data_IF_616930602282
#
_entry.id   IF_616930602282
#
_cell.length_a   1.000
_cell.length_b   1.000
_cell.length_c   1.000
_cell.angle_alpha   90.00
_cell.angle_beta   90.00
_cell.angle_gamma   90.00
#
_symmetry.space_group_name_H-M   'P 1'
#
loop_
_entity.id
_entity.type
_entity.pdbx_description
1 polymer ?
#
# COMPACT_ATOMS: atom_id res chain seq x y z
N UNK A 1 -26.06 74.19 -41.83
CA UNK A 1 -25.05 74.18 -40.83
C UNK A 1 -25.57 73.15 -39.44
N UNK A 2 -25.09 71.81 -39.56
CA UNK A 2 -25.62 70.95 -39.46
C UNK A 2 -24.32 70.44 -37.80
N UNK A 3 -24.99 70.63 -36.65
CA UNK A 3 -23.76 69.99 -35.46
C UNK A 3 -23.84 68.36 -35.65
N UNK A 4 -23.00 67.70 -35.33
CA UNK A 4 -22.67 66.46 -35.10
C UNK A 4 -22.94 66.37 -33.70
N UNK A 5 -23.47 65.43 -32.91
CA UNK A 5 -23.11 65.53 -31.70
C UNK A 5 -21.96 64.03 -31.17
N UNK A 6 -21.14 64.40 -30.60
CA UNK A 6 -19.93 63.22 -30.14
C UNK A 6 -20.63 62.27 -29.15
N UNK A 7 -21.25 61.04 -29.03
CA UNK A 7 -21.58 60.53 -27.60
C UNK A 7 -20.08 59.68 -27.76
N UNK A 8 -19.52 59.93 -26.06
CA UNK A 8 -18.85 59.49 -25.42
C UNK A 8 -19.38 58.07 -24.55
N UNK A 9 -19.01 57.13 -25.07
CA UNK A 9 -19.11 56.15 -24.71
C UNK A 9 -18.20 55.39 -22.90
N UNK A 10 -18.53 55.36 -21.81
CA UNK A 10 -17.56 54.97 -20.90
C UNK A 10 -18.23 53.66 -20.65
N UNK A 11 -16.95 52.70 -20.99
CA UNK A 11 -16.42 51.29 -20.63
C UNK A 11 -16.31 51.15 -19.20
N UNK A 12 -17.17 50.67 -18.21
CA UNK A 12 -16.82 50.83 -17.10
C UNK A 12 -16.29 48.90 -17.04
N UNK A 13 -14.89 48.97 -16.84
CA UNK A 13 -14.25 47.69 -16.41
C UNK A 13 -14.55 47.25 -15.40
N UNK A 14 -15.49 46.24 -15.08
CA UNK A 14 -15.70 45.29 -13.79
C UNK A 14 -14.33 44.78 -13.51
N UNK A 15 -13.20 44.72 -12.83
CA UNK A 15 -12.38 43.79 -12.34
C UNK A 15 -12.87 42.98 -11.72
N UNK A 16 -13.16 41.32 -12.00
CA UNK A 16 -13.20 40.77 -10.96
C UNK A 16 -11.89 40.14 -10.05
N UNK A 17 -12.20 40.77 -8.82
CA UNK A 17 -11.11 40.41 -7.92
C UNK A 17 -11.45 39.05 -7.40
N UNK A 18 -11.09 37.76 -8.03
CA UNK A 18 -11.11 36.84 -7.36
C UNK A 18 -10.21 36.77 -6.25
N UNK A 19 -11.00 36.62 -4.74
CA UNK A 19 -10.54 36.17 -3.63
C UNK A 19 -9.57 35.00 -3.82
N UNK A 20 -8.01 34.42 -3.37
CA UNK A 20 -7.70 33.39 -3.82
C UNK A 20 -8.69 32.72 -2.51
N UNK A 21 -9.10 31.67 -2.60
CA UNK A 21 -9.95 30.58 -1.82
C UNK A 21 -8.17 30.27 -0.46
N UNK A 22 -8.94 30.55 1.03
CA UNK A 22 -7.86 29.83 2.28
C UNK A 22 -7.11 28.83 1.62
N UNK A 23 -5.98 28.92 1.43
CA UNK A 23 -5.05 26.83 1.94
C UNK A 23 -5.66 26.32 3.24
N UNK A 24 -6.13 25.70 2.96
CA UNK A 24 -6.76 24.89 3.54
C UNK A 24 -5.79 24.27 4.66
N UNK A 25 -5.83 24.18 5.96
CA UNK A 25 -4.60 24.00 6.93
C UNK A 25 -5.10 23.26 7.10
N UNK A 26 -3.57 22.01 6.66
CA UNK A 26 -3.40 20.75 6.93
C UNK A 26 -4.07 20.27 8.58
N UNK A 27 -5.12 20.04 8.62
CA UNK A 27 -5.67 18.83 9.90
C UNK A 27 -4.60 17.42 10.57
N UNK A 28 -4.62 17.29 12.17
CA UNK A 28 -4.55 16.14 12.46
C UNK A 28 -5.95 15.56 12.98
N UNK A 29 -6.23 14.45 12.40
CA UNK A 29 -7.50 14.31 12.89
C UNK A 29 -7.27 12.66 13.47
N UNK A 30 -7.81 12.44 14.55
CA UNK A 30 -8.23 10.90 14.80
C UNK A 30 -8.93 10.19 14.58
N UNK A 31 -9.03 9.01 13.99
CA UNK A 31 -9.79 7.95 13.67
C UNK A 31 -9.84 6.83 14.26
N UNK A 32 -11.05 5.97 14.95
CA UNK A 32 -10.83 4.87 15.80
C UNK A 32 -12.04 4.04 14.92
N UNK A 33 -11.14 3.19 14.10
CA UNK A 33 -12.38 1.65 13.10
C UNK A 33 -13.13 1.39 14.51
N UNK A 34 -14.04 0.78 13.89
CA UNK A 34 -14.93 0.18 14.66
C UNK A 34 -15.61 -0.91 13.48
N UNK A 35 -15.58 -1.04 12.10
CA UNK A 35 -15.76 -1.86 11.32
C UNK A 35 -14.99 -1.45 9.89
N UNK A 36 -14.45 -3.46 9.94
CA UNK A 36 -13.84 -3.46 8.73
C UNK A 36 -15.12 -3.80 7.31
N UNK A 37 -14.22 -3.87 6.48
CA UNK A 37 -14.63 -4.49 5.22
C UNK A 37 -14.05 -5.42 4.16
N UNK A 38 -14.60 -6.51 3.32
CA UNK A 38 -13.61 -7.99 3.34
C UNK A 38 -13.06 -7.07 2.01
N UNK A 39 -13.65 -6.00 1.04
CA UNK A 39 -13.22 -5.71 0.02
C UNK A 39 -12.81 -4.16 -0.70
N UNK A 40 -11.84 -4.67 -1.65
CA UNK A 40 -11.97 -2.72 -2.20
C UNK A 40 -12.84 -2.10 -3.19
N UNK A 41 -13.03 -1.40 -2.51
CA UNK A 41 -14.22 -0.90 -3.79
C UNK A 41 -14.71 0.25 -3.71
N UNK A 42 -15.75 1.30 -4.34
CA UNK A 42 -16.35 2.29 -4.63
C UNK A 42 -17.54 2.19 -3.02
N UNK A 43 -17.42 2.73 -2.31
CA UNK A 43 -18.90 2.39 -1.03
C UNK A 43 -18.50 3.70 -0.31
N UNK A 44 -19.65 4.02 0.76
CA UNK A 44 -19.97 5.25 1.51
C UNK A 44 -18.60 5.06 2.35
N UNK A 45 -17.81 6.09 2.33
CA UNK A 45 -16.75 6.70 2.71
C UNK A 45 -16.61 6.83 4.54
N UNK A 46 -16.09 6.26 5.16
CA UNK A 46 -15.91 6.76 6.56
C UNK A 46 -15.11 7.72 7.15
N UNK A 47 -14.17 8.25 6.56
CA UNK A 47 -14.06 9.16 6.74
C UNK A 47 -13.30 10.39 5.58
N UNK A 48 -13.44 11.57 5.63
CA UNK A 48 -12.84 11.83 4.63
C UNK A 48 -11.86 13.05 4.92
N UNK A 49 -10.30 13.02 3.96
CA UNK A 49 -9.84 13.25 4.13
C UNK A 49 -9.10 14.62 3.07
N UNK A 50 -8.37 16.12 3.21
CA UNK A 50 -8.20 16.57 2.16
C UNK A 50 -6.55 16.74 2.40
N UNK A 51 -6.14 16.73 0.97
CA UNK A 51 -4.58 16.69 0.64
C UNK A 51 -3.93 17.69 2.04
N UNK A 52 -2.65 17.65 2.66
CA UNK A 52 -1.92 17.49 3.44
C UNK A 52 -2.43 16.94 5.32
N UNK A 53 -3.77 16.62 5.34
CA UNK A 53 -4.32 16.11 6.66
C UNK A 53 -3.29 15.00 6.95
N UNK A 54 -2.78 14.83 8.50
CA UNK A 54 -2.56 13.78 9.27
C UNK A 54 -3.92 13.03 9.90
N UNK A 55 -3.61 11.88 9.81
CA UNK A 55 -4.49 11.17 9.99
C UNK A 55 -3.82 9.60 11.29
N UNK A 56 -4.12 9.79 12.30
CA UNK A 56 -3.96 8.70 13.39
C UNK A 56 -5.23 7.75 13.84
N UNK A 57 -4.42 6.60 13.45
CA UNK A 57 -5.40 5.68 13.55
C UNK A 57 -4.93 3.89 13.69
N UNK A 58 -5.63 3.06 13.86
CA UNK A 58 -5.41 1.82 14.08
C UNK A 58 -5.89 0.75 13.20
N UNK A 59 -5.31 -0.38 13.15
CA UNK A 59 -5.81 -1.67 12.28
C UNK A 59 -7.05 -2.15 12.87
N UNK A 60 -7.90 -2.84 12.36
CA UNK A 60 -8.74 -4.26 13.03
C UNK A 60 -8.21 -5.14 13.90
N UNK A 61 -8.47 -4.93 15.45
CA UNK A 61 -8.03 -6.34 15.97
C UNK A 61 -9.58 -6.85 16.02
N UNK A 62 -9.36 -8.13 16.71
CA UNK A 62 -10.17 -9.40 17.50
C UNK A 62 -10.13 -10.64 16.35
N UNK A 63 -10.95 -11.53 16.29
CA UNK A 63 -11.12 -12.97 15.83
C UNK A 63 -10.11 -13.39 15.26
N UNK A 64 -9.38 -13.32 14.01
CA UNK A 64 -8.47 -13.52 14.05
C UNK A 64 -6.78 -14.21 14.76
N UNK A 65 -6.89 -12.55 14.81
CA UNK A 65 -5.57 -12.49 15.87
C UNK A 65 -5.90 -12.83 17.27
N UNK A 66 -7.20 -13.23 17.66
CA UNK A 66 -7.17 -13.65 19.32
C UNK A 66 -7.34 -15.32 19.28
N UNK A 67 -7.89 -15.92 18.39
CA UNK A 67 -7.92 -17.66 18.67
C UNK A 67 -8.33 -18.01 17.27
N UNK A 68 -7.78 -19.18 17.39
CA UNK A 68 -7.35 -20.31 15.71
C UNK A 68 -9.38 -19.91 15.40
N UNK A 69 -9.14 -20.36 14.00
CA UNK A 69 -10.70 -20.41 13.24
C UNK A 69 -11.26 -18.85 13.04
N UNK A 70 -10.49 -18.03 14.10
CA UNK A 70 -11.18 -16.10 14.08
C UNK A 70 -11.35 -15.72 12.72
N UNK A 71 -12.37 -15.39 12.08
CA UNK A 71 -12.77 -14.50 11.43
C UNK A 71 -11.56 -13.26 11.34
N UNK A 72 -11.05 -12.58 10.18
CA UNK A 72 -10.67 -11.72 9.57
C UNK A 72 -11.49 -10.79 9.95
N UNK A 73 -10.98 -9.58 10.19
CA UNK A 73 -11.41 -8.45 10.81
C UNK A 73 -12.26 -7.71 9.98
N UNK A 74 -11.23 -7.66 8.45
CA UNK A 74 -11.87 -6.38 7.57
C UNK A 74 -10.71 -5.43 7.60
N UNK A 75 -10.82 -4.51 6.20
CA UNK A 75 -9.71 -3.49 6.23
C UNK A 75 -10.40 -2.23 6.30
N UNK A 76 -9.81 -1.25 6.58
CA UNK A 76 -10.01 0.04 7.24
C UNK A 76 -10.18 0.72 6.15
N UNK A 77 -11.53 1.60 6.01
CA UNK A 77 -11.98 2.36 5.08
C UNK A 77 -13.24 2.48 4.26
N UNK A 78 -13.54 3.01 3.26
CA UNK A 78 -12.08 3.83 2.83
C UNK A 78 -12.59 5.33 2.96
N UNK A 79 -11.11 5.66 2.77
CA UNK A 79 -10.88 7.22 3.53
C UNK A 79 -11.38 7.83 1.75
N UNK A 80 -12.39 8.85 1.80
CA UNK A 80 -12.28 9.85 0.98
C UNK A 80 -11.07 10.67 0.69
N UNK A 81 -10.42 11.33 -0.31
CA UNK A 81 -9.43 11.86 -0.36
C UNK A 81 -10.10 12.80 -0.99
N UNK A 82 -10.22 14.18 -0.73
CA UNK A 82 -10.68 15.34 -0.98
C UNK A 82 -10.02 16.02 -2.43
N UNK A 83 -10.69 16.36 -3.59
CA UNK A 83 -9.88 16.77 -4.63
C UNK A 83 -8.77 15.40 -5.68
N UNK A 84 -9.55 14.52 -5.09
CA UNK A 84 -8.97 13.40 -6.07
C UNK A 84 -9.58 13.37 -7.13
N UNK A 85 -9.15 13.08 -8.25
CA UNK A 85 -9.76 12.70 -9.79
C UNK A 85 -8.81 11.50 -10.55
N UNK A 86 -9.90 10.80 -10.95
CA UNK A 86 -9.25 9.62 -11.86
C UNK A 86 -8.18 10.51 -12.66
N UNK A 87 -6.78 9.88 -12.84
CA UNK A 87 -5.62 9.98 -13.57
C UNK A 87 -4.62 10.91 -12.88
N UNK A 88 -5.29 10.92 -11.06
CA UNK A 88 -4.21 11.61 -10.16
C UNK A 88 -3.06 10.41 -9.67
N UNK A 89 -2.40 10.98 -9.04
CA UNK A 89 -1.13 10.02 -7.93
C UNK A 89 -1.96 10.31 -6.47
N UNK A 90 -2.48 9.63 -5.66
CA UNK A 90 -2.52 9.94 -4.18
C UNK A 90 -1.16 9.24 -3.78
N UNK A 91 -0.82 10.79 -2.78
CA UNK A 91 0.47 9.98 -2.16
C UNK A 91 0.49 9.88 -0.86
N UNK A 92 0.90 8.56 0.01
CA UNK A 92 0.67 8.16 1.23
C UNK A 92 1.78 7.91 1.89
N UNK A 93 1.98 9.45 3.16
CA UNK A 93 3.55 8.96 3.85
C UNK A 93 2.61 8.53 5.09
N UNK A 94 4.03 7.18 5.56
CA UNK A 94 3.43 6.36 6.34
C UNK A 94 4.59 7.30 7.50
N UNK A 95 4.27 8.09 8.61
CA UNK A 95 4.98 8.79 9.32
C UNK A 95 5.36 7.66 11.01
N UNK A 96 4.14 7.21 10.93
CA UNK A 96 4.50 6.09 12.04
C UNK A 96 3.77 5.40 11.81
N UNK A 97 3.96 3.87 12.41
CA UNK A 97 3.84 2.16 12.36
C UNK A 97 4.20 1.68 13.16
N UNK A 98 3.63 1.27 14.29
CA UNK A 98 4.05 0.39 15.71
C UNK A 98 2.79 -0.46 16.02
N UNK A 99 3.45 -1.82 16.38
CA UNK A 99 2.72 -2.78 17.02
C UNK A 99 1.78 -1.98 18.06
N UNK A 100 0.47 -2.00 18.66
CA UNK A 100 -0.19 -2.13 19.53
C UNK A 100 -0.90 -3.33 20.68
N UNK A 101 -0.13 -4.32 19.90
CA UNK A 101 -0.39 -5.67 20.85
C UNK A 101 0.91 -6.04 21.27
N UNK A 102 0.54 -7.02 22.37
CA UNK A 102 1.54 -7.89 22.89
C UNK A 102 1.87 -9.21 22.56
N UNK A 103 1.42 -9.85 21.46
CA UNK A 103 1.36 -10.73 20.63
C UNK A 103 1.20 -10.52 19.32
N UNK A 104 2.23 -11.76 18.21
CA UNK A 104 1.69 -11.56 16.95
C UNK A 104 1.03 -13.06 16.62
N UNK A 105 0.43 -13.58 15.43
CA UNK A 105 0.40 -14.79 15.00
C UNK A 105 0.83 -15.07 13.62
N UNK A 106 0.99 -16.08 13.55
CA UNK A 106 1.47 -16.83 12.44
C UNK A 106 1.25 -17.98 11.76
N UNK A 107 1.03 -18.42 10.61
CA UNK A 107 -0.21 -19.91 10.50
C UNK A 107 0.66 -20.69 9.26
N UNK A 108 0.16 -21.65 9.53
CA UNK A 108 0.32 -22.70 8.38
C UNK A 108 -0.94 -22.94 7.47
N UNK A 109 -0.93 -22.21 6.24
CA UNK A 109 -2.35 -22.27 5.53
C UNK A 109 -1.96 -23.17 4.62
N UNK A 110 -2.46 -24.14 4.80
CA UNK A 110 -2.17 -25.52 3.79
C UNK A 110 -2.42 -24.78 1.63
N UNK A 111 -3.27 -24.21 1.80
CA UNK A 111 -3.97 -23.16 0.72
C UNK A 111 -2.65 -22.37 0.04
N UNK A 112 -2.20 -21.73 0.39
CA UNK A 112 -1.03 -21.07 0.04
C UNK A 112 0.02 -21.17 -0.01
N UNK A 113 0.66 -22.27 1.44
CA UNK A 113 2.27 -23.08 1.33
C UNK A 113 1.96 -24.25 0.05
N UNK A 114 1.03 -24.33 -0.49
CA UNK A 114 1.04 -25.39 -1.35
C UNK A 114 1.78 -24.73 -3.03
N UNK A 115 1.77 -23.04 -2.95
CA UNK A 115 1.97 -22.54 -4.28
C UNK A 115 3.56 -22.71 -4.11
N UNK A 116 4.34 -22.83 -3.33
CA UNK A 116 6.01 -22.90 -2.50
C UNK A 116 6.57 -24.03 -2.59
N UNK A 117 5.83 -24.65 -1.35
CA UNK A 117 6.50 -25.49 -0.69
C UNK A 117 5.96 -27.46 -1.38
N UNK A 118 5.32 -27.33 -2.08
CA UNK A 118 4.77 -29.18 -2.84
C UNK A 118 4.87 -29.34 -4.02
N UNK A 119 5.32 -29.95 -4.98
CA UNK A 119 5.08 -30.33 -6.23
C UNK A 119 3.41 -30.64 -6.45
N UNK A 120 3.30 -29.61 -7.31
CA UNK A 120 2.01 -29.69 -8.10
C UNK A 120 1.06 -30.32 -8.93
N UNK A 121 2.38 -31.68 -9.34
CA UNK A 121 2.15 -32.46 -10.31
C UNK A 121 1.27 -33.67 -9.34
N UNK A 122 2.48 -33.79 -8.28
CA UNK A 122 2.37 -35.07 -7.24
C UNK A 122 1.18 -34.99 -5.86
N UNK A 123 1.28 -33.66 -5.81
CA UNK A 123 0.43 -32.73 -4.33
C UNK A 123 -1.25 -33.99 -3.99
N UNK A 124 -1.55 -34.52 -5.05
CA UNK A 124 -2.48 -34.99 -4.81
C UNK A 124 -2.03 -36.57 -3.66
N UNK A 125 -0.82 -37.03 -3.77
CA UNK A 125 -0.38 -38.65 -3.44
C UNK A 125 0.34 -37.88 -2.67
N UNK A 126 0.96 -36.50 -2.23
CA UNK A 126 1.42 -36.01 -0.74
C UNK A 126 0.34 -36.31 0.52
N UNK A 127 1.35 -36.31 1.38
CA UNK A 127 0.50 -36.09 2.78
C UNK A 127 -0.55 -34.42 2.80
N UNK A 128 -1.18 -34.27 3.53
CA UNK A 128 -1.47 -32.73 3.62
C UNK A 128 -1.20 -32.48 4.41
N UNK A 129 -0.37 -31.22 3.96
CA UNK A 129 0.09 -29.55 4.66
C UNK A 129 -0.65 -29.77 5.53
N UNK A 130 -0.01 -30.03 7.20
CA UNK A 130 -1.00 -29.34 8.28
C UNK A 130 -1.04 -27.78 8.56
N UNK A 131 -2.51 -27.22 8.86
CA UNK A 131 -2.79 -26.72 9.36
C UNK A 131 -1.80 -26.14 10.92
N UNK A 132 -1.57 -25.14 10.95
CA UNK A 132 -1.30 -24.85 12.23
C UNK A 132 -0.87 -23.21 13.00
N UNK A 133 -1.10 -22.98 14.04
CA UNK A 133 -0.85 -21.34 14.24
C UNK A 133 -0.20 -21.51 15.30
N UNK A 134 0.62 -20.31 15.16
CA UNK A 134 1.82 -20.21 16.15
C UNK A 134 1.69 -18.86 16.45
N UNK A 135 1.43 -18.89 18.41
CA UNK A 135 1.30 -17.11 18.52
C UNK A 135 2.56 -16.83 18.91
N UNK A 136 3.01 -15.73 18.37
CA UNK A 136 4.62 -15.38 18.78
C UNK A 136 4.20 -13.95 20.44
N UNK A 137 5.15 -14.02 20.58
CA UNK A 137 5.12 -12.88 22.16
C UNK A 137 5.84 -11.73 21.53
N UNK A 138 5.52 -10.35 21.70
CA UNK A 138 6.03 -9.18 21.60
C UNK A 138 6.45 -8.73 22.63
N UNK A 139 7.98 -8.43 22.83
CA UNK A 139 8.71 -8.05 23.85
C UNK A 139 9.45 -6.83 23.66
N UNK A 140 10.52 -6.17 24.62
CA UNK A 140 11.27 -4.81 24.52
C UNK A 140 10.30 -3.90 23.59
N UNK A 141 8.94 -3.89 23.87
CA UNK A 141 8.66 -2.47 23.97
C UNK A 141 7.93 -2.49 22.46
N UNK A 142 7.90 -3.75 21.57
CA UNK A 142 7.47 -4.11 20.23
C UNK A 142 8.10 -3.69 19.00
N UNK A 143 9.71 -4.18 19.42
CA UNK A 143 10.62 -4.31 18.68
C UNK A 143 11.66 -5.83 18.30
N UNK A 144 11.12 -6.68 20.14
CA UNK A 144 11.93 -8.27 19.18
C UNK A 144 10.17 -9.26 19.32
N UNK A 145 10.24 -9.77 18.33
CA UNK A 145 9.36 -11.03 18.17
C UNK A 145 9.93 -12.30 18.82
N UNK A 146 9.19 -12.99 20.08
CA UNK A 146 9.51 -14.01 20.40
C UNK A 146 8.85 -15.46 20.22
N UNK A 147 9.12 -16.76 19.42
CA UNK A 147 8.58 -17.86 19.79
C UNK A 147 9.00 -19.01 20.16
N UNK A 148 8.64 -19.85 20.71
CA UNK A 148 9.08 -21.15 21.35
C UNK A 148 8.50 -22.50 20.63
N UNK A 149 9.69 -23.01 19.61
CA UNK A 149 8.70 -24.09 18.82
C UNK A 149 8.47 -24.99 19.39
N UNK A 150 7.22 -25.70 19.33
CA UNK A 150 7.14 -26.88 20.34
C UNK A 150 7.13 -27.85 19.58
N UNK A 151 7.54 -28.16 18.45
CA UNK A 151 8.05 -29.35 17.86
C UNK A 151 9.70 -29.46 18.11
N UNK A 152 10.07 -28.23 17.79
CA UNK A 152 12.22 -28.69 17.88
C UNK A 152 12.72 -28.19 19.16
N UNK A 153 11.25 -27.70 19.59
CA UNK A 153 11.58 -27.21 21.26
C UNK A 153 12.93 -25.92 21.09
N UNK A 154 13.04 -25.55 20.06
CA UNK A 154 13.91 -24.40 20.28
C UNK A 154 13.22 -22.92 20.33
N UNK A 155 13.72 -22.00 20.29
CA UNK A 155 13.02 -19.96 20.78
C UNK A 155 13.75 -19.96 19.65
N UNK A 156 13.14 -18.98 18.99
CA UNK A 156 13.63 -18.05 17.94
C UNK A 156 13.21 -16.44 18.66
N UNK A 157 13.99 -15.84 18.59
CA UNK A 157 14.03 -14.05 18.89
C UNK A 157 14.56 -13.23 17.92
N UNK A 158 13.49 -12.17 17.13
CA UNK A 158 13.66 -11.76 16.06
C UNK A 158 13.40 -10.55 16.16
N UNK A 159 14.29 -9.48 15.32
CA UNK A 159 14.12 -8.36 15.47
C UNK A 159 12.71 -7.93 14.48
N UNK A 160 11.61 -6.92 15.34
CA UNK A 160 10.88 -6.90 14.32
C UNK A 160 10.77 -5.74 13.50
N UNK A 161 10.02 -5.60 12.58
CA UNK A 161 9.84 -4.92 11.37
C UNK A 161 8.74 -4.30 10.55
N UNK A 162 7.84 -3.70 11.63
CA UNK A 162 6.24 -3.91 11.35
C UNK A 162 6.24 -2.69 10.23
N UNK A 163 5.11 -3.18 9.00
CA UNK A 163 4.96 -3.21 7.86
C UNK A 163 2.77 -3.59 7.76
N UNK A 164 2.84 -2.84 6.93
CA UNK A 164 1.23 -2.93 6.16
C UNK A 164 0.94 -3.50 5.11
N UNK A 165 0.73 -4.81 5.31
CA UNK A 165 0.23 -6.14 4.01
C UNK A 165 -0.83 -5.22 2.89
N UNK A 166 -1.78 -4.84 3.44
CA UNK A 166 -2.66 -3.71 2.71
C UNK A 166 -2.48 -2.22 2.38
N UNK A 167 -2.26 -1.85 1.30
CA UNK A 167 -2.63 -0.69 1.26
C UNK A 167 -3.16 -0.51 0.26
N UNK A 168 -4.31 -0.16 -0.27
CA UNK A 168 -5.32 0.12 -1.59
C UNK A 168 -5.80 1.68 -1.23
N UNK A 169 -6.57 1.60 -3.20
CA UNK A 169 -7.83 2.44 -3.72
C UNK A 169 -8.58 1.41 -3.89
N UNK A 170 -9.61 1.89 -4.07
CA UNK A 170 -10.87 1.81 -5.07
C UNK A 170 -10.54 1.19 -6.22
N UNK A 171 -10.49 -0.13 -7.00
CA UNK A 171 -10.24 -0.49 -7.95
C UNK A 171 -11.08 -0.08 -9.42
N UNK A 172 -10.32 0.07 -10.08
CA UNK A 172 -11.04 0.88 -11.56
C UNK A 172 -12.91 -0.11 -11.97
N UNK A 173 -13.65 1.04 -12.74
CA UNK A 173 -14.49 0.64 -12.96
C UNK A 173 -15.65 0.49 -11.86
N UNK A 174 -16.79 -0.69 -12.02
CA UNK A 174 -17.30 -0.99 -10.68
C UNK A 174 -16.92 -2.37 -10.06
N UNK A 175 -15.47 -2.10 -10.29
CA UNK A 175 -15.39 -3.60 -9.43
C UNK A 175 -14.97 -3.84 -8.35
N UNK A 176 -15.00 -5.26 -7.60
CA UNK A 176 -15.49 -5.00 -5.69
C UNK A 176 -14.39 -6.39 -5.91
N UNK A 177 -12.92 -5.95 -5.11
CA UNK A 177 -11.86 -7.19 -5.29
C UNK A 177 -11.68 -7.19 -3.54
N UNK A 178 -11.00 -8.95 -3.29
CA UNK A 178 -11.27 -8.97 -2.44
C UNK A 178 -9.96 -8.92 -1.28
N UNK A 179 -10.06 -8.69 0.19
CA UNK A 179 -9.39 -8.37 0.54
C UNK A 179 -7.49 -9.07 0.50
N UNK A 180 -7.72 -10.02 0.00
CA UNK A 180 -6.25 -11.21 -0.51
C UNK A 180 -5.92 -10.57 -2.19
N UNK A 181 -6.48 -9.91 -2.48
CA UNK A 181 -6.30 -9.43 -4.38
C UNK A 181 -4.76 -8.32 -3.88
N UNK A 182 -4.06 -8.51 -4.49
CA UNK A 182 -3.21 -7.14 -5.04
C UNK A 182 -3.15 -7.27 -6.83
N UNK A 183 -2.77 -6.03 -6.64
CA UNK A 183 -3.32 -5.17 -8.08
C UNK A 183 -2.50 -4.03 -8.65
N UNK A 184 -3.27 -3.59 -9.69
CA UNK A 184 -2.80 -1.71 -9.94
C UNK A 184 -3.38 -0.81 -9.01
N UNK A 185 -4.18 -0.80 -8.22
CA UNK A 185 -4.90 -0.62 -7.03
C UNK A 185 -4.33 -0.45 -6.06
N UNK A 186 -3.49 -1.26 -5.72
CA UNK A 186 -2.61 -2.05 -4.25
C UNK A 186 -2.70 -2.92 -3.89
N UNK A 187 -3.82 -3.21 -2.72
CA UNK A 187 -4.39 -3.88 -2.07
C UNK A 187 -3.42 -4.63 -1.65
N UNK A 188 -3.76 -6.01 -1.21
CA UNK A 188 -2.72 -7.15 -0.51
C UNK A 188 -0.98 -7.38 -1.13
N UNK A 189 -0.61 -6.48 -1.57
CA UNK A 189 0.77 -6.02 -1.58
C UNK A 189 1.69 -7.01 -1.11
N UNK A 190 1.51 -7.16 0.17
CA UNK A 190 2.66 -7.66 1.36
C UNK A 190 4.06 -7.65 1.07
N UNK A 191 4.51 -5.89 0.66
CA UNK A 191 5.30 -5.83 0.41
C UNK A 191 6.18 -4.68 1.52
N UNK A 192 6.96 -5.63 2.13
CA UNK A 192 8.06 -5.25 3.49
C UNK A 192 8.27 -4.22 3.32
N UNK A 193 8.56 -3.24 2.42
CA UNK A 193 9.05 -1.92 2.23
C UNK A 193 7.58 -1.04 2.67
N UNK A 194 6.49 -1.56 2.55
CA UNK A 194 5.33 -0.41 3.22
C UNK A 194 5.63 -0.15 4.82
N UNK A 195 6.16 0.84 5.45
CA UNK A 195 6.52 0.55 6.42
C UNK A 195 6.84 2.02 7.05
N UNK A 196 7.14 2.14 8.20
CA UNK A 196 7.19 3.60 8.45
C UNK A 196 8.64 3.93 7.99
N UNK A 197 8.21 5.86 7.49
CA UNK A 197 8.90 6.51 6.34
C UNK A 197 8.97 6.13 5.64
N UNK A 198 8.04 5.24 4.91
CA UNK A 198 8.07 4.58 3.31
C UNK A 198 6.56 5.90 3.29
N UNK A 199 6.89 5.93 1.85
CA UNK A 199 5.37 6.58 0.65
C UNK A 199 5.02 5.84 -0.13
N UNK A 200 3.71 5.97 0.14
CA UNK A 200 3.77 4.89 -1.19
C UNK A 200 2.49 5.50 -1.64
N UNK A 201 2.84 5.47 -3.30
CA UNK A 201 2.09 5.90 -4.43
C UNK A 201 1.12 5.40 -4.94
N UNK A 202 -0.28 6.21 -5.44
CA UNK A 202 -1.99 4.70 -6.27
C UNK A 202 -2.13 5.84 -6.96
N UNK A 203 -2.55 5.02 -8.01
CA UNK A 203 -3.13 5.49 -8.90
C UNK A 203 -4.55 6.01 -8.71
N UNK A 204 -4.98 6.97 -9.11
CA UNK A 204 -6.18 7.40 -8.82
C UNK A 204 -7.48 6.87 -9.83
N UNK A 205 -8.55 5.67 -9.52
CA UNK A 205 -9.26 5.57 -10.75
C UNK A 205 -10.30 6.32 -10.24
N UNK A 206 -10.96 6.84 -9.31
CA UNK A 206 -12.11 7.09 -8.66
C UNK A 206 -12.25 8.79 -8.05
N UNK A 207 -12.79 9.61 -8.42
CA UNK A 207 -13.08 10.93 -7.59
C UNK A 207 -12.97 10.82 -5.79
N UNK A 208 -12.44 10.66 -5.64
CA UNK A 208 -12.12 10.45 -3.81
C UNK A 208 -11.31 9.58 -3.77
N UNK A 209 -10.77 8.77 -4.56
CA UNK A 209 -9.32 7.51 -4.68
C UNK A 209 -9.96 6.25 -3.89
N UNK A 210 -10.91 6.90 -2.99
CA UNK A 210 -11.30 5.80 -1.98
C UNK A 210 -10.42 4.77 -1.27
N UNK A 211 -9.44 5.23 -0.36
CA UNK A 211 -8.05 4.95 0.26
C UNK A 211 -8.57 3.81 1.07
N UNK A 212 -7.82 2.30 1.68
CA UNK A 212 -8.01 1.51 2.21
C UNK A 212 -6.92 1.13 2.87
N UNK A 213 -6.53 0.33 4.01
CA UNK A 213 -5.47 -0.76 4.69
C UNK A 213 -6.28 -1.11 5.75
N UNK A 214 -4.83 -2.29 6.32
CA UNK A 214 -5.31 -3.03 7.18
C UNK A 214 -4.08 -4.04 7.41
N UNK A 215 -3.99 -5.39 7.89
CA UNK A 215 -3.48 -6.23 7.58
C UNK A 215 -1.26 -5.90 8.05
N UNK A 216 -1.40 -6.18 9.40
CA UNK A 216 -0.66 -5.35 9.83
C UNK A 216 0.73 -6.78 10.36
N UNK A 217 1.89 -6.45 9.79
CA UNK A 217 2.98 -7.41 10.05
C UNK A 217 3.90 -7.17 11.14
N UNK A 218 4.05 -7.85 11.95
CA UNK A 218 5.25 -7.16 13.15
C UNK A 218 6.32 -7.33 12.15
N UNK A 219 6.44 -8.59 11.49
CA UNK A 219 7.74 -9.11 10.59
C UNK A 219 7.06 -10.02 9.41
N UNK A 220 7.17 -9.75 8.49
CA UNK A 220 7.60 -10.80 7.04
C UNK A 220 8.77 -11.11 6.48
N UNK A 221 8.99 -12.20 5.92
CA UNK A 221 10.10 -12.80 5.35
C UNK A 221 9.11 -12.77 3.65
N UNK A 222 10.43 -12.56 2.61
CA UNK A 222 9.87 -12.62 1.57
C UNK A 222 9.41 -14.00 0.79
N UNK A 223 8.15 -13.25 0.32
CA UNK A 223 7.40 -14.89 -0.47
C UNK A 223 6.04 -14.65 0.40
N UNK A 224 6.34 -14.68 1.45
CA UNK A 224 5.30 -14.67 2.35
C UNK A 224 4.87 -16.52 2.31
N UNK A 225 5.73 -16.85 2.47
CA UNK A 225 5.61 -18.33 1.75
C UNK A 225 4.56 -19.76 2.87
N UNK A 226 4.05 -19.31 4.30
CA UNK A 226 3.67 -20.03 5.15
C UNK A 226 2.06 -19.34 4.67
N UNK A 227 1.87 -17.94 3.65
CA UNK A 227 0.19 -17.43 3.52
C UNK A 227 0.12 -16.60 4.75
N UNK A 228 1.23 -16.28 5.43
CA UNK A 228 1.17 -15.29 6.76
C UNK A 228 2.45 -14.68 7.32
N UNK A 229 2.97 -13.36 7.31
CA UNK A 229 3.53 -12.62 8.07
C UNK A 229 3.56 -13.08 9.41
N UNK A 230 4.11 -12.30 10.61
CA UNK A 230 3.30 -12.03 12.13
C UNK A 230 2.72 -10.77 12.28
N UNK A 231 1.10 -11.57 11.91
CA UNK A 231 -0.34 -10.77 12.22
C UNK A 231 -0.05 -10.34 13.18
N UNK A 232 -0.55 -9.04 13.42
CA UNK A 232 -0.75 -8.13 14.44
C UNK A 232 -1.35 -6.70 14.06
N UNK A 233 -2.14 -5.98 15.69
CA UNK A 233 -2.45 -4.73 15.28
C UNK A 233 -1.52 -3.88 15.40
N UNK A 234 -1.85 -2.86 14.53
CA UNK A 234 -0.72 -1.62 14.53
C UNK A 234 -1.69 0.08 14.69
N UNK A 235 -1.42 0.62 15.64
CA UNK A 235 -1.29 1.94 15.13
C UNK A 235 -0.45 2.56 14.68
N UNK A 236 -1.26 3.39 13.39
CA UNK A 236 -0.77 4.03 12.12
C UNK A 236 -1.33 5.96 12.49
N UNK A 237 0.15 6.26 11.79
CA UNK A 237 -0.69 7.93 11.62
C UNK A 237 -0.05 8.26 9.86
N UNK A 238 -1.01 8.45 8.92
CA UNK A 238 -0.72 8.93 7.61
C UNK A 238 -0.86 10.29 7.48
N UNK A 239 -0.22 10.61 6.08
CA UNK A 239 -0.37 12.09 6.08
C UNK A 239 -0.39 11.68 4.45
N UNK A 240 -1.80 12.46 3.69
CA UNK A 240 -2.13 12.29 2.45
C UNK A 240 -1.60 13.27 1.45
N UNK A 241 -1.33 13.17 0.61
CA UNK A 241 -0.81 14.22 -0.47
C UNK A 241 -1.61 13.77 -1.88
N UNK A 242 -1.61 14.70 -3.14
CA UNK A 242 -2.30 14.35 -4.13
C UNK A 242 -1.25 14.86 -5.15
N UNK A 243 -0.61 14.17 -5.72
CA UNK A 243 -0.05 14.66 -7.59
C UNK A 243 -1.25 14.92 -8.84
N UNK A 244 -1.95 15.70 -9.03
CA UNK A 244 -2.56 16.41 -10.11
C UNK A 244 -2.08 16.36 -11.62
N UNK A 245 -3.07 15.08 -11.63
CA UNK A 245 -2.59 15.05 -13.50
C UNK A 245 -0.99 13.90 -13.78
N UNK A 246 -1.10 13.51 -12.89
CA UNK A 246 0.47 12.76 -12.73
C UNK A 246 -0.35 11.10 -13.05
N UNK A 247 -0.74 11.04 -13.26
CA UNK A 247 -0.93 9.05 -13.87
C UNK A 247 0.13 8.02 -13.68
N UNK A 248 0.29 7.34 -12.89
CA UNK A 248 1.32 6.08 -12.95
C UNK A 248 0.22 4.72 -12.80
N UNK A 249 0.86 3.55 -13.24
CA UNK A 249 -0.36 2.09 -13.97
C UNK A 249 -0.07 1.52 -12.78
N UNK A 250 0.74 1.57 -11.77
CA UNK A 250 1.33 0.50 -10.67
C UNK A 250 1.71 1.44 -9.88
N UNK A 251 1.48 0.23 -8.33
CA UNK A 251 1.76 1.24 -7.25
C UNK A 251 3.34 1.12 -6.95
N UNK A 252 3.90 2.86 -6.36
CA UNK A 252 4.99 3.13 -6.09
C UNK A 252 5.47 2.87 -4.62
N UNK A 253 6.77 2.78 -4.07
CA UNK A 253 7.28 3.11 -2.89
C UNK A 253 8.49 3.70 -2.80
N UNK A 254 8.55 4.72 -2.06
CA UNK A 254 9.67 5.44 -2.19
C UNK A 254 10.13 5.40 -0.58
N UNK A 255 11.33 5.41 0.30
CA UNK A 255 12.09 6.14 1.37
C UNK A 255 13.35 6.77 0.97
N UNK A 256 13.76 7.18 2.03
CA UNK A 256 15.15 7.65 2.01
C UNK A 256 16.69 6.94 1.32
N UNK A 257 16.09 6.00 1.27
CA UNK A 257 17.15 4.81 0.63
C UNK A 257 17.12 4.54 -0.90
N UNK A 258 15.69 4.44 -1.27
CA UNK A 258 15.41 3.81 -2.54
C UNK A 258 13.66 4.16 -3.14
N UNK A 259 13.85 4.17 -4.57
CA UNK A 259 13.11 4.18 -5.14
C UNK A 259 12.15 2.90 -5.43
N UNK A 260 11.16 2.25 -5.60
CA UNK A 260 10.40 1.16 -5.62
C UNK A 260 9.00 0.76 -6.42
N UNK A 261 8.95 -0.04 -7.26
CA UNK A 261 7.91 -0.31 -8.17
C UNK A 261 6.74 -1.77 -7.35
N UNK A 262 5.88 -2.08 -7.52
CA UNK A 262 5.43 -3.00 -7.31
C UNK A 262 4.71 -4.26 -8.59
N UNK A 263 4.49 -4.84 -8.95
CA UNK A 263 3.64 -5.59 -9.66
C UNK A 263 3.15 -6.64 -9.30
N UNK A 264 1.92 -6.43 -9.43
CA UNK A 264 0.66 -8.02 -8.62
C UNK A 264 -0.11 -8.57 -9.71
N UNK A 265 0.62 -9.83 -10.23
CA UNK A 265 -0.26 -10.64 -11.51
C UNK A 265 0.47 -11.62 -11.16
N UNK A 266 -0.29 -12.53 -11.57
CA UNK A 266 0.33 -14.53 -12.01
C UNK A 266 0.45 -14.43 -13.79
N UNK A 267 1.62 -15.39 -13.75
CA UNK A 267 2.66 -16.18 -13.25
C UNK A 267 3.73 -14.69 -12.57
N UNK A 268 4.24 -15.13 -11.49
CA UNK A 268 5.58 -14.47 -10.95
C UNK A 268 6.44 -13.75 -11.91
N UNK A 269 6.73 -13.83 -13.07
CA UNK A 269 7.44 -13.64 -14.44
C UNK A 269 7.08 -11.90 -15.02
N UNK A 270 5.57 -12.42 -14.85
CA UNK A 270 4.65 -10.64 -15.52
C UNK A 270 4.67 -10.08 -14.08
N UNK A 271 4.44 -10.55 -13.14
CA UNK A 271 4.58 -9.26 -12.02
C UNK A 271 5.91 -8.76 -12.31
N UNK A 272 6.81 -9.49 -12.39
CA UNK A 272 8.51 -8.91 -12.67
C UNK A 272 8.15 -8.02 -13.42
N UNK A 273 7.98 -8.25 -14.74
CA UNK A 273 7.62 -7.26 -16.13
C UNK A 273 7.47 -6.42 -15.81
N UNK A 274 5.75 -6.11 -15.13
CA UNK A 274 5.32 -5.17 -14.84
C UNK A 274 6.02 -3.80 -13.69
N UNK A 275 6.39 -4.46 -12.53
CA UNK A 275 7.49 -3.80 -11.98
C UNK A 275 8.79 -3.38 -12.27
N UNK A 276 9.16 -4.07 -13.60
CA UNK A 276 10.53 -2.95 -14.26
C UNK A 276 9.75 -1.85 -15.15
N UNK A 277 8.89 -2.47 -16.11
CA UNK A 277 8.23 -1.16 -16.73
C UNK A 277 8.21 -0.42 -15.95
N UNK A 278 7.26 -0.50 -15.05
CA UNK A 278 6.97 0.66 -14.02
C UNK A 278 8.14 1.27 -13.20
N UNK A 279 8.77 1.05 -13.46
CA UNK A 279 10.47 1.57 -12.92
C UNK A 279 11.03 1.87 -13.68
N UNK A 280 11.26 1.78 -15.05
CA UNK A 280 11.89 1.99 -16.76
C UNK A 280 10.71 3.90 -16.25
N UNK A 281 9.83 3.49 -16.47
CA UNK A 281 8.75 4.68 -17.05
C UNK A 281 8.68 6.23 -15.24
N UNK A 282 9.23 5.42 -14.68
CA UNK A 282 9.46 6.39 -13.05
C UNK A 282 11.07 6.75 -13.71
N UNK A 283 11.89 6.43 -14.30
CA UNK A 283 12.96 6.82 -14.51
C UNK A 283 12.95 7.90 -15.39
N UNK A 284 11.96 7.81 -16.65
CA UNK A 284 11.61 8.89 -17.84
C UNK A 284 11.26 9.41 -17.46
N UNK A 285 10.14 9.48 -16.38
CA UNK A 285 9.19 10.68 -16.35
C UNK A 285 9.76 11.84 -15.40
N UNK A 286 10.14 10.92 -14.00
CA UNK A 286 10.58 11.62 -13.08
C UNK A 286 12.15 12.28 -13.13
N UNK A 287 13.04 11.18 -13.53
CA UNK A 287 14.79 11.47 -14.04
C UNK A 287 15.16 11.99 -14.85
N UNK A 288 14.00 12.22 -15.28
CA UNK A 288 14.36 12.27 -16.98
C UNK A 288 15.49 11.50 -18.17
N UNK A 289 15.10 10.63 -17.84
CA UNK A 289 16.38 9.11 -18.25
C UNK A 289 15.60 9.04 -19.77
N UNK A 290 16.62 8.82 -21.02
CA UNK A 290 16.08 8.26 -22.07
C UNK A 290 15.45 6.94 -21.73
N UNK A 291 14.67 6.75 -22.34
CA UNK A 291 14.42 5.02 -22.29
C UNK A 291 15.26 3.74 -21.77
N UNK A 292 15.94 3.80 -23.23
CA UNK A 292 17.51 2.50 -23.39
C UNK A 292 18.07 2.83 -21.61
N UNK A 293 18.36 3.82 -21.84
CA UNK A 293 19.14 4.25 -20.49
C UNK A 293 19.07 3.49 -19.20
N UNK A 294 17.12 4.27 -19.05
CA UNK A 294 17.04 4.23 -17.89
C UNK A 294 16.53 2.61 -17.70
N UNK A 295 16.30 1.33 -19.12
CA UNK A 295 16.38 0.16 -19.13
C UNK A 295 17.51 -0.69 -18.66
N UNK A 296 18.91 0.18 -19.01
CA UNK A 296 20.05 -0.06 -18.58
C UNK A 296 20.76 0.11 -17.14
N UNK A 297 19.94 1.24 -16.99
CA UNK A 297 19.92 1.40 -15.20
C UNK A 297 19.15 0.11 -14.06
N UNK A 298 18.01 0.19 -14.65
CA UNK A 298 17.19 -1.17 -14.12
C UNK A 298 18.29 -2.23 -14.05
N UNK A 299 18.83 -2.90 -15.19
CA UNK A 299 19.67 -4.02 -15.51
C UNK A 299 20.52 -4.08 -14.30
N UNK A 300 21.42 -2.52 -14.52
CA UNK A 300 22.49 -2.98 -13.35
C UNK A 300 22.51 -2.52 -11.85
N UNK A 301 21.30 -1.89 -11.46
CA UNK A 301 21.37 -1.24 -10.30
C UNK A 301 20.12 -1.63 -9.38
N UNK A 302 19.40 -2.64 -10.31
CA UNK A 302 18.13 -2.86 -9.67
C UNK A 302 18.13 -4.26 -8.54
N UNK A 303 17.64 -3.89 -7.52
CA UNK A 303 16.75 -5.05 -6.38
C UNK A 303 15.72 -6.17 -7.01
N UNK A 304 15.74 -7.05 -6.93
CA UNK A 304 14.12 -7.77 -6.99
C UNK A 304 13.81 -8.67 -6.01
N UNK A 305 12.91 -8.50 -5.62
CA UNK A 305 12.32 -9.34 -4.13
C UNK A 305 10.80 -9.76 -4.49
N UNK A 306 10.94 -10.65 -4.06
CA UNK A 306 9.36 -11.83 -3.81
C UNK A 306 8.26 -10.94 -2.78
N UNK A 307 7.49 -10.18 -3.01
CA UNK A 307 6.98 -9.85 -1.77
C UNK A 307 5.99 -11.06 -1.41
N UNK A 308 5.35 -11.55 -2.37
CA UNK A 308 4.23 -12.55 -1.50
C UNK A 308 3.91 -13.20 -3.30
N UNK A 309 4.00 -14.91 -2.58
CA UNK A 309 3.68 -15.52 -3.77
C UNK A 309 3.29 -16.70 -3.63
N UNK A 310 2.27 -16.66 -2.57
CA UNK A 310 0.94 -17.15 -2.20
C UNK A 310 -0.08 -16.60 -2.32
N UNK A 311 -0.81 -15.31 -2.62
CA UNK A 311 -1.89 -14.81 -3.07
C UNK A 311 -2.43 -14.85 -4.10
N UNK A 312 -3.68 -14.83 -4.68
CA UNK A 312 -4.36 -14.60 -5.47
C UNK A 312 -3.58 -14.01 -7.16
N UNK A 313 -3.30 -13.29 -7.00
CA UNK A 313 -2.16 -12.61 -7.80
C UNK A 313 -0.57 -12.95 -6.68
N UNK A 314 0.71 -12.83 -7.41
CA UNK A 314 1.49 -12.51 -6.48
C UNK A 314 2.38 -11.55 -6.77
N UNK A 315 3.10 -10.73 -5.97
CA UNK A 315 3.68 -9.26 -5.45
C UNK A 315 5.31 -9.67 -5.70
N UNK A 316 5.58 -8.50 -6.75
CA UNK A 316 6.65 -8.42 -7.20
C UNK A 316 7.03 -6.78 -6.52
N UNK A 317 8.71 -6.62 -5.98
CA UNK A 317 9.31 -5.32 -5.61
C UNK A 317 10.36 -5.16 -6.88
N UNK A 318 10.81 -4.47 -7.41
CA UNK A 318 11.94 -3.89 -8.22
C UNK A 318 11.93 -2.26 -7.27
N UNK A 319 13.47 -2.65 -6.62
CA UNK A 319 13.92 -0.92 -6.03
C UNK A 319 15.39 -1.06 -6.84
N UNK A 320 15.28 0.29 -6.94
CA UNK A 320 16.75 0.91 -7.10
C UNK A 320 17.27 2.33 -5.86
N UNK A 321 18.48 2.10 -5.00
CA UNK A 321 18.92 3.23 -4.54
C UNK A 321 19.49 4.47 -4.99
N UNK A 322 18.33 5.03 -4.18
CA UNK A 322 18.50 6.64 -4.82
C UNK A 322 19.79 7.47 -5.11
N UNK A 323 20.54 6.64 -3.77
CA UNK A 323 22.46 7.26 -3.98
C UNK A 323 22.56 6.95 -5.77
N UNK A 324 22.68 6.24 -6.34
CA UNK A 324 22.80 6.21 -7.71
C UNK A 324 22.16 6.61 -8.76
N UNK A 325 21.35 7.35 -8.15
CA UNK A 325 20.28 8.35 -9.19
C UNK A 325 20.77 9.86 -9.05
N UNK A 326 20.88 10.22 -10.33
CA UNK A 326 20.67 11.83 -10.28
C UNK A 326 20.08 12.74 -9.32
N UNK A 327 20.75 13.69 -8.93
CA UNK A 327 19.72 14.81 -8.26
C UNK A 327 19.36 15.61 -8.88
#
# INVERSE_FOLDING_TARGET
MGRKARIVGVVLLFGMFSTPAPEARAETRKFKPQKGVPTFAVREPVLRVAPGDVVETETLGGGYYDKEGGKWPGEVGPFFIEGATPGDTLVVKILRLRTNSDHAVSTHTPGFISAVASDRYTRMLNAPIPSRRYVWRIEKNGTVGVLDLPNSKKRLEVPLSPMLGRVAVAPDGEEAWGGLWPGNFGGNMDASDVREGATVHLPVFHEGAYFYFGDGHALQGDGEVCGSGLETTMEVTFQFELIKGKKIAWPRIENDEFIMTVGSVRPLSDALRIATVEMVEWLENDYKFERWDALQTVSQLAQMRVANMVDPNYAVVVKIPKRFLPK
#
